data_IF_430814572618
#
_entry.id   IF_430814572618
#
_cell.length_a   1.000
_cell.length_b   1.000
_cell.length_c   1.000
_cell.angle_alpha   90.00
_cell.angle_beta   90.00
_cell.angle_gamma   90.00
#
_symmetry.space_group_name_H-M   'P 1'
#
loop_
_entity.id
_entity.type
_entity.pdbx_description
1 polymer ?
#
# COMPACT_ATOMS: atom_id res chain seq x y z
N UNK A 1 -2.69 -5.62 11.52
CA UNK A 1 -3.51 -7.32 11.32
C UNK A 1 -3.61 -7.99 12.93
N UNK A 2 -4.66 -8.64 12.71
CA UNK A 2 -5.30 -9.22 13.77
C UNK A 2 -4.18 -10.68 14.23
N UNK A 3 -4.18 -11.59 15.27
CA UNK A 3 -3.83 -12.63 14.86
C UNK A 3 -5.17 -13.76 14.49
N UNK A 4 -4.32 -14.49 13.77
CA UNK A 4 -5.44 -15.44 12.72
C UNK A 4 -6.40 -16.23 13.70
N UNK A 5 -5.46 -17.36 14.27
CA UNK A 5 -6.59 -18.37 15.27
C UNK A 5 -7.52 -17.86 16.13
N UNK A 6 -7.01 -16.43 16.89
CA UNK A 6 -7.58 -15.74 17.75
C UNK A 6 -9.30 -15.43 16.56
N UNK A 7 -9.06 -14.50 15.29
CA UNK A 7 -10.21 -13.96 14.75
C UNK A 7 -10.98 -15.55 13.89
N UNK A 8 -10.27 -16.40 13.70
CA UNK A 8 -10.89 -17.32 13.31
C UNK A 8 -11.88 -18.72 14.47
N UNK A 9 -11.14 -17.88 15.61
CA UNK A 9 -11.97 -18.78 16.64
C UNK A 9 -13.66 -18.15 16.84
N UNK A 10 -13.84 -17.17 16.43
CA UNK A 10 -14.78 -16.14 16.87
C UNK A 10 -15.81 -16.70 16.01
N UNK A 11 -17.08 -16.37 16.45
CA UNK A 11 -18.62 -16.51 15.74
C UNK A 11 -18.58 -15.76 14.30
N UNK A 12 -19.21 -16.76 13.28
CA UNK A 12 -19.00 -15.67 11.80
C UNK A 12 -19.69 -14.40 11.68
N UNK A 13 -20.71 -14.19 12.74
CA UNK A 13 -20.71 -12.91 12.26
C UNK A 13 -19.74 -11.78 13.08
N UNK A 14 -19.64 -12.39 14.02
CA UNK A 14 -18.09 -11.40 14.83
C UNK A 14 -16.82 -11.50 13.77
N UNK A 15 -17.00 -12.46 12.92
CA UNK A 15 -15.64 -12.18 12.32
C UNK A 15 -15.95 -11.63 11.08
N UNK A 16 -16.85 -11.68 10.92
CA UNK A 16 -17.92 -10.69 9.74
C UNK A 16 -17.69 -8.93 9.91
N UNK A 17 -17.99 -8.94 11.22
CA UNK A 17 -18.02 -7.84 11.58
C UNK A 17 -16.35 -7.26 11.66
N UNK A 18 -15.37 -7.57 12.02
CA UNK A 18 -14.33 -7.42 12.08
C UNK A 18 -14.06 -7.25 10.83
N UNK A 19 -13.86 -7.54 9.85
CA UNK A 19 -13.56 -7.67 8.33
C UNK A 19 -14.36 -6.52 8.05
N UNK A 20 -15.47 -6.97 8.14
CA UNK A 20 -16.51 -5.50 7.31
C UNK A 20 -15.66 -4.15 8.03
N UNK A 21 -15.38 -3.93 9.52
CA UNK A 21 -15.13 -2.53 10.58
C UNK A 21 -13.83 -2.73 9.63
N UNK A 22 -12.54 -3.06 9.47
CA UNK A 22 -11.58 -2.95 9.09
C UNK A 22 -11.34 -2.76 7.79
N UNK A 23 -12.36 -3.00 6.74
CA UNK A 23 -11.75 -2.49 5.53
C UNK A 23 -12.65 -1.25 5.48
N UNK A 24 -13.76 -0.66 6.24
CA UNK A 24 -14.40 1.04 6.23
C UNK A 24 -13.21 1.88 6.37
N UNK A 25 -12.48 1.38 7.79
CA UNK A 25 -11.46 2.65 8.71
C UNK A 25 -10.23 2.50 7.99
N UNK A 26 -9.69 1.06 6.82
CA UNK A 26 -8.92 0.77 5.91
C UNK A 26 -8.95 2.19 5.01
N UNK A 27 -10.12 2.40 4.29
CA UNK A 27 -10.53 3.51 3.78
C UNK A 27 -10.90 4.62 3.69
N UNK A 28 -11.03 4.91 4.93
CA UNK A 28 -11.31 6.31 5.77
C UNK A 28 -10.07 6.62 6.25
N UNK A 29 -8.68 5.65 6.73
CA UNK A 29 -7.36 5.87 7.16
C UNK A 29 -6.48 6.64 5.90
N UNK A 30 -6.81 5.61 5.00
CA UNK A 30 -6.01 6.20 3.41
C UNK A 30 -6.30 7.32 2.99
N UNK A 31 -7.82 7.96 3.25
CA UNK A 31 -7.92 9.55 2.81
C UNK A 31 -7.17 10.68 3.67
N UNK A 32 -7.65 10.24 5.43
CA UNK A 32 -6.99 10.62 5.94
C UNK A 32 -5.04 10.93 5.90
N UNK A 33 -4.22 9.72 5.51
CA UNK A 33 -3.10 9.50 5.52
C UNK A 33 -2.76 10.59 4.08
N UNK A 34 -3.49 10.96 3.33
CA UNK A 34 -3.01 11.46 2.14
C UNK A 34 -3.45 13.16 2.53
N UNK A 35 -4.28 13.31 2.90
CA UNK A 35 -4.25 14.62 3.89
C UNK A 35 -2.99 15.32 4.69
N UNK A 36 -2.80 14.26 5.61
CA UNK A 36 -1.62 14.40 6.49
C UNK A 36 -0.30 14.89 5.75
N UNK A 37 -0.03 13.77 4.48
CA UNK A 37 0.96 13.82 3.87
C UNK A 37 1.27 15.53 3.10
N UNK A 38 -0.02 15.37 2.66
CA UNK A 38 -0.12 17.04 2.09
C UNK A 38 0.27 18.09 2.95
N UNK A 39 -0.15 17.80 3.69
CA UNK A 39 -0.37 19.26 5.21
C UNK A 39 1.26 18.83 5.31
N UNK A 40 2.10 18.17 5.66
CA UNK A 40 2.97 17.89 5.88
C UNK A 40 4.09 18.22 5.33
N UNK A 41 3.87 18.18 3.53
CA UNK A 41 4.55 18.52 2.61
C UNK A 41 4.46 20.18 2.94
N UNK A 42 3.38 20.85 2.78
CA UNK A 42 2.94 22.73 3.31
C UNK A 42 3.48 23.21 4.26
N UNK A 43 3.93 22.17 5.45
CA UNK A 43 4.40 22.43 6.85
C UNK A 43 5.89 22.69 6.19
N UNK A 44 6.82 21.59 6.22
CA UNK A 44 7.92 21.40 5.50
C UNK A 44 8.46 23.14 4.95
N UNK A 45 7.70 23.53 3.79
CA UNK A 45 7.65 24.42 2.78
C UNK A 45 7.69 26.06 3.57
N UNK A 46 7.13 25.85 3.97
CA UNK A 46 6.64 26.99 5.50
C UNK A 46 7.71 26.73 6.44
N UNK A 47 8.71 25.67 6.68
CA UNK A 47 10.27 26.06 7.03
C UNK A 47 11.17 25.64 6.72
N UNK A 48 10.90 26.22 5.29
CA UNK A 48 11.86 26.29 4.08
C UNK A 48 12.61 25.86 3.64
N UNK A 49 12.13 24.61 3.35
CA UNK A 49 12.35 23.03 2.64
C UNK A 49 11.60 23.43 1.70
N UNK A 50 12.84 22.80 0.77
CA UNK A 50 12.33 22.89 -0.98
C UNK A 50 11.67 21.41 -1.13
N UNK A 51 10.13 21.19 -1.52
CA UNK A 51 9.44 20.08 -1.41
C UNK A 51 9.80 19.44 -3.08
N UNK A 52 10.51 18.84 -3.73
CA UNK A 52 10.61 17.96 -4.94
C UNK A 52 9.48 17.07 -5.18
N UNK A 53 8.95 17.29 -6.52
CA UNK A 53 7.47 16.66 -6.93
C UNK A 53 8.09 15.68 -8.05
N UNK A 54 7.96 14.01 -7.72
CA UNK A 54 8.22 13.80 -9.14
C UNK A 54 7.01 13.61 -10.00
N UNK A 55 7.64 13.87 -11.34
CA UNK A 55 6.88 13.95 -12.72
C UNK A 55 6.80 12.51 -12.98
N UNK A 56 5.23 12.54 -13.97
CA UNK A 56 4.96 11.45 -14.53
C UNK A 56 6.14 10.51 -15.44
N UNK A 57 6.70 11.25 -15.77
CA UNK A 57 7.99 11.04 -16.96
C UNK A 57 9.18 10.54 -15.97
N UNK A 58 9.26 11.16 -14.64
CA UNK A 58 10.38 10.66 -13.69
C UNK A 58 10.27 9.38 -12.85
N UNK A 59 8.46 8.95 -12.82
CA UNK A 59 7.87 7.90 -12.23
C UNK A 59 8.03 6.96 -13.57
N UNK A 60 7.92 6.84 -14.32
CA UNK A 60 8.17 6.20 -15.39
C UNK A 60 9.15 5.47 -15.16
N UNK A 61 10.54 6.47 -15.51
CA UNK A 61 11.70 5.97 -15.59
C UNK A 61 12.12 5.04 -14.33
N UNK A 62 11.29 5.38 -13.11
CA UNK A 62 11.59 4.29 -11.59
C UNK A 62 11.05 2.98 -12.00
N UNK A 63 9.98 3.35 -12.79
CA UNK A 63 9.58 2.22 -12.71
C UNK A 63 9.89 1.33 -13.48
N UNK A 64 10.20 1.50 -14.98
CA UNK A 64 11.47 0.15 -15.54
C UNK A 64 12.50 0.27 -14.98
N UNK A 65 13.61 1.32 -14.37
CA UNK A 65 14.67 0.52 -13.36
C UNK A 65 14.50 -0.28 -12.16
N UNK A 66 13.55 -0.41 -11.83
CA UNK A 66 12.94 -1.27 -10.77
C UNK A 66 12.26 -2.27 -11.13
N UNK A 67 11.83 -2.42 -12.66
CA UNK A 67 11.29 -3.59 -13.12
C UNK A 67 12.50 -4.92 -12.81
N UNK A 68 13.33 -4.76 -12.98
CA UNK A 68 13.88 -6.25 -12.27
C UNK A 68 13.64 -6.72 -11.13
N UNK A 69 13.59 -5.92 -10.38
CA UNK A 69 12.86 -6.11 -9.02
C UNK A 69 12.15 -7.15 -8.28
N UNK A 70 11.37 -6.78 -9.78
CA UNK A 70 9.71 -8.00 -9.57
C UNK A 70 10.51 -9.14 -10.06
N UNK A 71 11.04 -9.59 -10.83
CA UNK A 71 12.07 -10.70 -11.59
C UNK A 71 12.47 -11.64 -10.27
N UNK A 72 13.55 -10.84 -9.35
CA UNK A 72 14.60 -10.91 -8.53
C UNK A 72 13.44 -11.76 -7.01
N UNK A 73 12.40 -10.64 -7.06
CA UNK A 73 11.48 -11.44 -5.96
C UNK A 73 10.55 -12.31 -6.34
N UNK A 74 10.33 -12.61 -7.87
CA UNK A 74 9.11 -13.55 -8.16
C UNK A 74 10.20 -15.00 -8.01
N UNK A 75 11.29 -14.80 -8.26
CA UNK A 75 12.11 -15.90 -8.02
C UNK A 75 12.44 -17.10 -6.82
N UNK A 76 11.75 -16.18 -5.56
CA UNK A 76 11.56 -16.87 -4.36
C UNK A 76 10.75 -17.77 -4.03
N UNK A 77 9.86 -18.07 -4.58
CA UNK A 77 8.58 -19.15 -5.15
C UNK A 77 7.77 -18.76 -5.96
N UNK A 78 7.09 -20.26 -6.48
CA UNK A 78 6.09 -19.97 -7.29
C UNK A 78 4.81 -19.23 -6.89
N UNK A 79 4.84 -19.45 -5.57
CA UNK A 79 3.56 -18.35 -4.82
C UNK A 79 3.89 -16.88 -5.16
N UNK A 80 5.08 -16.72 -4.96
CA UNK A 80 5.55 -15.11 -4.75
C UNK A 80 5.36 -14.84 -6.16
N UNK A 81 6.04 -15.07 -7.26
CA UNK A 81 5.66 -15.28 -8.82
C UNK A 81 4.31 -14.63 -8.98
N UNK A 82 3.32 -15.88 -8.62
CA UNK A 82 1.87 -15.59 -9.18
C UNK A 82 1.19 -14.54 -8.35
N UNK A 83 1.55 -14.21 -7.13
CA UNK A 83 1.20 -12.87 -6.42
C UNK A 83 1.77 -11.49 -7.19
N UNK A 84 3.05 -11.70 -7.47
CA UNK A 84 3.82 -10.41 -8.42
C UNK A 84 2.85 -10.40 -9.70
N UNK A 85 2.62 -11.16 -10.19
CA UNK A 85 1.65 -11.64 -11.59
C UNK A 85 0.70 -11.00 -11.83
N UNK A 86 -0.12 -11.40 -10.28
CA UNK A 86 -1.84 -11.10 -10.26
C UNK A 86 -1.73 -9.32 -9.73
N UNK A 87 -0.18 -8.61 -8.99
CA UNK A 87 -0.28 -7.64 -8.63
C UNK A 87 0.16 -6.68 -10.08
N UNK A 88 0.81 -7.07 -10.94
CA UNK A 88 0.64 -6.30 -12.00
C UNK A 88 -0.02 -6.39 -13.44
N UNK A 89 -1.46 -6.91 -13.34
CA UNK A 89 -2.75 -6.83 -13.71
C UNK A 89 -3.18 -6.23 -13.30
N UNK A 90 -3.22 -5.62 -12.13
CA UNK A 90 -4.24 -4.65 -11.17
C UNK A 90 -3.74 -2.92 -11.77
N UNK A 91 -2.40 -2.55 -12.36
CA UNK A 91 -2.34 -1.68 -12.52
C UNK A 91 -2.20 -1.45 -14.20
#
# INVERSE_FOLDING_TARGET
RVNARWLDSLPADLRDMVRASAKEVFAEQRATNRANADKALADLEKLGCKVNRISEAERAKWAEMTAPLFDQFGSKSPETKAMIDKIRKLA
#
